data_IF_191758015327
#
_entry.id   IF_191758015327
#
_cell.length_a   1.000
_cell.length_b   1.000
_cell.length_c   1.000
_cell.angle_alpha   90.00
_cell.angle_beta   90.00
_cell.angle_gamma   90.00
#
_symmetry.space_group_name_H-M   'P 1'
#
loop_
_entity.id
_entity.type
_entity.pdbx_description
1 polymer ?
#
# COMPACT_ATOMS: atom_id res chain seq x y z
N UNK A 1 -12.03 12.92 -14.45
CA UNK A 1 -12.08 11.82 -13.59
C UNK A 1 -11.59 11.55 -12.14
N UNK A 2 -12.31 10.74 -11.43
CA UNK A 2 -11.77 11.40 -10.24
C UNK A 2 -10.21 10.40 -10.09
N UNK A 3 -9.03 10.24 -9.31
CA UNK A 3 -8.31 9.73 -8.95
C UNK A 3 -7.91 9.64 -7.39
N UNK A 4 -8.11 8.95 -6.74
CA UNK A 4 -7.23 8.80 -5.27
C UNK A 4 -6.11 8.02 -5.32
N UNK A 5 -4.97 8.72 -4.84
CA UNK A 5 -3.49 8.20 -4.27
C UNK A 5 -3.59 7.68 -2.85
N UNK A 6 -3.35 6.74 -2.57
CA UNK A 6 -3.36 5.65 -1.48
C UNK A 6 -1.67 5.53 -1.06
N UNK A 7 -0.86 6.29 -0.12
CA UNK A 7 0.40 6.53 0.20
C UNK A 7 0.87 5.80 1.07
N UNK A 8 1.52 4.70 1.13
CA UNK A 8 2.12 3.73 2.48
C UNK A 8 3.12 4.70 3.07
N UNK A 9 2.69 5.26 4.29
CA UNK A 9 3.81 6.09 5.08
C UNK A 9 5.00 5.49 5.17
N UNK A 10 5.04 4.34 6.16
CA UNK A 10 5.89 3.55 6.27
C UNK A 10 6.93 3.11 5.63
N UNK A 11 6.43 2.48 3.88
CA UNK A 11 7.44 1.93 3.37
C UNK A 11 8.50 3.24 2.36
N UNK A 12 7.60 4.19 2.43
CA UNK A 12 8.09 5.04 1.77
C UNK A 12 9.62 6.30 2.80
N UNK A 13 8.71 6.02 3.85
CA UNK A 13 10.05 6.46 4.95
C UNK A 13 11.40 6.01 4.94
N UNK A 14 10.80 4.23 5.14
CA UNK A 14 12.21 3.15 5.07
C UNK A 14 13.19 3.65 4.21
N UNK A 15 12.34 3.55 2.82
CA UNK A 15 12.81 3.50 1.28
C UNK A 15 14.14 4.52 1.77
N UNK A 16 13.35 6.18 1.67
CA UNK A 16 13.89 7.30 1.73
C UNK A 16 15.06 7.15 3.00
N UNK A 17 14.70 6.59 4.07
CA UNK A 17 15.91 6.76 4.66
C UNK A 17 17.51 6.03 4.51
N UNK A 18 17.21 4.88 4.09
CA UNK A 18 18.23 3.70 3.29
C UNK A 18 18.64 4.50 2.00
N UNK A 19 17.84 5.45 1.26
CA UNK A 19 18.25 5.90 0.02
C UNK A 19 19.04 7.23 -0.25
N UNK A 20 18.43 8.21 0.99
CA UNK A 20 19.02 9.24 0.95
C UNK A 20 20.33 9.23 2.11
N UNK A 21 21.00 9.97 1.64
CA UNK A 21 22.29 10.15 2.81
C UNK A 21 21.39 11.33 3.75
N UNK A 22 22.72 11.00 5.14
CA UNK A 22 21.73 11.50 6.18
C UNK A 22 21.95 13.10 6.04
N UNK A 23 20.73 13.56 6.82
CA UNK A 23 20.50 15.48 6.25
C UNK A 23 19.51 15.30 7.88
N UNK A 24 19.87 16.81 8.46
CA UNK A 24 19.33 17.25 9.84
C UNK A 24 18.98 18.26 9.51
N UNK A 25 18.00 18.67 10.09
CA UNK A 25 17.38 20.12 10.17
C UNK A 25 18.25 20.75 11.33
N UNK A 26 17.50 22.68 11.35
CA UNK A 26 18.50 23.72 12.26
C UNK A 26 18.84 23.25 13.40
N UNK A 27 18.08 22.21 14.35
CA UNK A 27 18.63 21.56 15.45
C UNK A 27 18.96 20.65 15.57
N UNK A 28 19.70 19.77 14.44
CA UNK A 28 20.61 18.77 14.49
C UNK A 28 19.56 17.16 14.52
N UNK A 29 18.42 17.33 14.42
CA UNK A 29 17.36 16.00 13.95
C UNK A 29 17.38 15.75 12.87
N UNK A 30 17.86 14.44 12.72
CA UNK A 30 17.88 13.61 11.29
C UNK A 30 16.32 13.86 10.63
N UNK A 31 16.08 14.43 9.07
CA UNK A 31 14.93 15.07 8.11
C UNK A 31 15.28 13.67 7.06
N UNK A 32 16.12 13.05 6.58
CA UNK A 32 16.28 12.51 5.53
C UNK A 32 14.96 12.05 4.81
N UNK A 33 14.62 11.04 5.56
CA UNK A 33 13.37 10.10 5.28
C UNK A 33 12.43 11.23 5.33
N UNK A 34 11.87 12.03 5.57
CA UNK A 34 11.18 13.19 5.61
C UNK A 34 11.14 13.76 4.33
N UNK A 35 12.35 14.72 4.36
CA UNK A 35 13.02 14.69 2.64
C UNK A 35 12.38 14.12 1.30
N UNK A 36 12.59 13.06 1.32
CA UNK A 36 12.37 11.73 0.61
C UNK A 36 10.64 11.31 0.82
N UNK A 37 10.07 11.35 1.40
CA UNK A 37 8.28 11.10 2.07
C UNK A 37 7.97 12.64 1.14
N UNK A 38 8.47 13.96 1.33
CA UNK A 38 7.50 14.83 0.79
C UNK A 38 8.71 14.87 -0.82
N UNK A 39 9.10 14.35 -1.05
CA UNK A 39 9.81 14.70 -2.56
C UNK A 39 9.19 13.55 -3.52
N UNK A 40 8.54 12.08 -2.73
CA UNK A 40 7.90 11.38 -3.48
C UNK A 40 6.38 11.81 -3.43
N UNK A 41 5.73 12.74 -2.34
CA UNK A 41 4.71 13.08 -2.61
C UNK A 41 4.42 14.15 -3.84
N UNK A 42 5.47 15.09 -3.80
CA UNK A 42 5.41 16.13 -5.24
C UNK A 42 5.63 15.40 -6.67
N UNK A 43 6.92 14.25 -6.58
CA UNK A 43 6.44 13.28 -7.81
C UNK A 43 4.82 12.57 -8.42
N UNK A 44 3.93 12.01 -7.24
CA UNK A 44 3.27 11.65 -7.58
C UNK A 44 2.59 12.38 -7.91
N UNK A 45 1.85 13.58 -7.18
CA UNK A 45 1.42 15.19 -7.55
C UNK A 45 1.64 15.07 -9.18
N UNK A 46 2.83 15.33 -9.40
CA UNK A 46 3.42 15.71 -10.71
C UNK A 46 2.89 14.39 -11.87
N UNK A 47 3.06 13.33 -11.43
CA UNK A 47 3.05 11.91 -12.54
C UNK A 47 1.39 11.31 -12.62
N UNK A 48 0.90 11.27 -11.24
CA UNK A 48 -0.38 11.04 -11.14
C UNK A 48 -1.78 12.10 -11.20
N UNK A 49 -1.31 13.57 -11.19
CA UNK A 49 -2.70 14.51 -10.89
C UNK A 49 -3.76 13.51 -10.33
N UNK A 50 -3.35 13.46 -8.90
CA UNK A 50 -4.41 12.66 -8.00
C UNK A 50 -5.30 14.32 -7.60
N UNK A 51 -6.65 13.38 -7.52
CA UNK A 51 -8.06 14.44 -7.26
C UNK A 51 -7.90 14.45 -5.53
N UNK A 52 -7.45 13.06 -5.28
CA UNK A 52 -7.82 12.66 -3.49
C UNK A 52 -6.51 11.92 -3.35
N UNK A 53 -6.05 12.78 -2.35
CA UNK A 53 -4.60 11.68 -1.30
C UNK A 53 -4.97 11.50 -0.48
N UNK A 54 -4.53 10.08 0.71
CA UNK A 54 -4.72 9.78 2.18
C UNK A 54 -3.41 8.82 2.06
N UNK A 55 -2.71 9.31 3.37
CA UNK A 55 -1.54 8.34 3.97
C UNK A 55 -2.24 7.40 4.79
N UNK A 56 -2.00 6.48 4.69
CA UNK A 56 -1.71 5.28 5.65
C UNK A 56 -0.49 5.13 7.04
N UNK A 57 -0.38 5.22 7.96
CA UNK A 57 1.10 4.98 8.75
C UNK A 57 0.68 3.64 9.76
N UNK A 58 1.78 2.90 10.52
CA UNK A 58 1.59 1.62 11.11
C UNK A 58 1.43 2.23 12.53
N UNK A 59 0.95 1.80 13.30
CA UNK A 59 1.00 1.56 14.60
C UNK A 59 1.73 1.12 15.48
N UNK A 60 2.60 1.18 16.68
CA UNK A 60 3.68 0.63 17.41
C UNK A 60 3.01 -0.70 17.70
N UNK A 61 1.26 -0.76 18.52
CA UNK A 61 0.32 -1.89 19.05
C UNK A 61 0.83 -3.35 18.35
N UNK A 62 0.52 -4.09 18.64
CA UNK A 62 0.64 -5.52 17.50
C UNK A 62 -0.61 -6.08 17.34
N UNK A 63 -0.23 -6.71 15.92
CA UNK A 63 -1.97 -6.49 15.21
C UNK A 63 -2.06 -7.88 15.01
N UNK A 64 -3.35 -8.14 14.31
CA UNK A 64 -3.76 -9.50 14.47
C UNK A 64 -2.75 -10.61 13.87
N UNK A 65 -2.09 -10.11 13.20
CA UNK A 65 -0.73 -10.96 12.63
C UNK A 65 -0.11 -11.69 14.11
N UNK A 66 0.43 -10.61 14.72
CA UNK A 66 0.92 -11.44 15.59
C UNK A 66 0.53 -12.12 17.08
N UNK A 67 -0.89 -11.98 16.56
CA UNK A 67 -1.71 -12.76 17.86
C UNK A 67 -1.97 -13.96 16.85
N UNK A 68 -1.89 -14.29 15.94
CA UNK A 68 -2.09 -15.58 14.74
C UNK A 68 -0.48 -16.30 15.48
N UNK A 69 0.55 -15.73 14.43
CA UNK A 69 2.12 -16.51 14.66
C UNK A 69 2.92 -15.19 15.48
N UNK A 70 2.95 -15.74 16.79
CA UNK A 70 4.18 -14.68 17.38
C UNK A 70 5.36 -14.71 17.08
N UNK A 71 5.68 -15.06 16.22
CA UNK A 71 7.27 -14.94 15.06
C UNK A 71 7.12 -14.34 14.14
N UNK A 72 5.69 -13.56 13.61
CA UNK A 72 5.41 -13.08 12.80
C UNK A 72 6.48 -11.62 12.59
N UNK A 73 6.87 -11.37 11.73
CA UNK A 73 8.09 -10.37 11.76
C UNK A 73 9.14 -10.17 12.48
N UNK A 74 9.41 -11.48 13.63
CA UNK A 74 10.37 -11.49 14.58
C UNK A 74 12.02 -10.84 14.21
N UNK A 75 12.19 -11.66 13.34
CA UNK A 75 13.73 -11.23 12.40
C UNK A 75 13.82 -10.63 11.47
N UNK A 76 12.81 -9.22 11.20
CA UNK A 76 13.03 -7.85 11.11
C UNK A 76 13.58 -7.20 11.79
N UNK A 77 15.15 -6.62 11.53
CA UNK A 77 15.69 -5.32 12.53
C UNK A 77 15.13 -4.55 12.86
N UNK A 78 15.09 -4.45 14.24
CA UNK A 78 14.51 -3.30 15.29
C UNK A 78 14.79 -1.83 14.58
N UNK A 79 14.24 -1.11 14.28
CA UNK A 79 14.10 0.37 13.72
C UNK A 79 14.89 1.30 14.34
N UNK A 80 15.64 1.73 13.34
CA UNK A 80 16.79 2.82 13.74
C UNK A 80 16.25 3.75 14.20
N UNK A 81 16.80 4.28 15.45
CA UNK A 81 16.18 5.87 15.92
C UNK A 81 16.04 6.52 15.76
N UNK A 82 17.33 7.11 14.76
CA UNK A 82 17.42 8.24 13.99
C UNK A 82 16.17 8.12 13.01
N UNK A 83 15.42 6.47 12.05
CA UNK A 83 14.46 6.88 11.58
C UNK A 83 12.96 6.95 12.70
N UNK A 84 13.00 6.14 13.53
CA UNK A 84 11.47 6.66 14.63
C UNK A 84 11.31 7.84 14.69
N UNK A 85 12.28 8.64 14.81
CA UNK A 85 11.93 10.34 15.57
C UNK A 85 11.43 10.89 14.46
N UNK A 86 11.53 10.21 13.06
CA UNK A 86 11.51 11.36 12.15
C UNK A 86 9.47 10.78 11.85
N UNK A 87 9.12 9.65 12.49
CA UNK A 87 7.80 9.51 12.12
C UNK A 87 6.74 10.54 12.35
N UNK A 88 7.04 11.15 13.11
CA UNK A 88 6.00 12.44 13.96
C UNK A 88 6.51 13.89 13.17
N UNK A 89 7.72 13.69 13.09
CA UNK A 89 8.14 14.95 11.81
C UNK A 89 7.47 15.03 10.78
N UNK A 90 6.97 13.69 10.00
CA UNK A 90 6.27 13.22 8.46
C UNK A 90 4.84 13.20 8.67
N UNK A 91 4.38 13.00 9.89
CA UNK A 91 3.03 12.87 10.13
C UNK A 91 2.41 14.30 10.02
N UNK A 92 3.02 15.23 10.87
CA UNK A 92 2.72 16.80 10.98
C UNK A 92 3.20 17.57 9.47
N UNK A 93 4.22 17.20 8.75
CA UNK A 93 4.13 17.89 7.43
C UNK A 93 3.07 17.16 6.25
N UNK A 94 2.48 15.97 6.79
CA UNK A 94 1.99 15.75 5.58
C UNK A 94 0.46 16.14 5.83
N UNK A 95 0.35 16.58 7.31
CA UNK A 95 -0.92 17.08 8.38
C UNK A 95 -1.10 18.91 7.46
N UNK A 96 0.15 19.38 7.11
CA UNK A 96 0.00 20.32 7.02
C UNK A 96 -0.14 20.90 5.66
N UNK A 97 -0.29 19.62 4.68
CA UNK A 97 -0.47 19.75 3.57
C UNK A 97 -2.47 19.74 3.30
N UNK A 98 -2.51 19.90 4.47
CA UNK A 98 -4.72 18.95 4.67
C UNK A 98 -4.75 17.59 4.07
N UNK A 99 -3.57 16.84 3.86
CA UNK A 99 -3.63 15.35 3.61
C UNK A 99 -4.04 14.23 5.13
N UNK A 100 -5.46 13.41 4.69
CA UNK A 100 -5.84 13.09 5.64
C UNK A 100 -4.78 11.75 5.84
N UNK A 101 -4.50 11.50 7.70
CA UNK A 101 -3.73 10.67 7.95
C UNK A 101 -4.25 9.80 8.33
N UNK A 102 -4.37 8.21 8.16
CA UNK A 102 -5.12 7.34 8.64
C UNK A 102 -4.03 6.32 9.36
N UNK A 103 -4.86 5.49 10.48
CA UNK A 103 -4.19 4.25 11.22
C UNK A 103 -5.06 3.76 11.88
N UNK A 104 -4.83 2.66 12.78
CA UNK A 104 -5.80 1.61 13.54
C UNK A 104 -5.04 0.53 14.02
N UNK A 105 -5.48 0.94 15.53
CA UNK A 105 -4.84 -0.27 16.68
C UNK A 105 -4.86 -1.97 15.85
N UNK A 106 -4.12 -2.52 15.86
CA UNK A 106 -4.73 -3.77 15.55
C UNK A 106 -4.27 -4.40 14.06
N UNK A 107 -3.88 -3.44 13.61
CA UNK A 107 -3.90 -3.54 11.90
C UNK A 107 -2.67 -2.90 11.57
N UNK A 108 -2.34 -3.39 10.06
CA UNK A 108 -1.22 -3.05 9.71
C UNK A 108 -1.51 -1.75 8.43
N UNK A 109 -0.60 -0.68 8.01
CA UNK A 109 -0.53 0.33 7.16
C UNK A 109 -1.50 -0.45 5.83
N UNK A 110 -1.16 -1.54 5.49
CA UNK A 110 -1.50 -2.07 4.09
C UNK A 110 -2.85 -2.92 4.56
N UNK A 111 -3.62 -3.07 5.87
CA UNK A 111 -4.97 -3.57 5.99
C UNK A 111 -5.92 -1.93 5.79
N UNK A 112 -5.27 -1.21 6.01
CA UNK A 112 -5.78 0.63 5.97
C UNK A 112 -5.78 0.92 4.39
N UNK A 113 -4.51 0.75 3.88
CA UNK A 113 -4.97 1.01 2.47
C UNK A 113 -6.08 0.14 1.62
N UNK A 114 -6.01 -1.27 1.53
CA UNK A 114 -6.89 -2.13 1.00
C UNK A 114 -8.00 -1.66 1.79
N UNK A 115 -8.11 -1.65 3.07
CA UNK A 115 -9.76 -1.28 3.24
C UNK A 115 -10.19 0.11 2.82
N UNK A 116 -9.51 1.61 2.54
CA UNK A 116 -9.79 2.51 1.50
C UNK A 116 -9.84 2.08 0.09
N UNK A 117 -9.31 1.33 -0.44
CA UNK A 117 -9.24 0.96 -1.49
C UNK A 117 -10.38 0.54 -2.03
N UNK A 118 -10.81 -0.32 -1.02
CA UNK A 118 -12.17 -1.33 -1.34
C UNK A 118 -13.37 -0.36 -1.08
N UNK A 119 -13.82 0.43 -0.08
CA UNK A 119 -14.66 1.58 0.18
C UNK A 119 -14.41 2.19 -0.49
N UNK A 120 -13.68 2.97 -0.67
CA UNK A 120 -13.79 4.34 -1.98
C UNK A 120 -14.55 4.00 -2.82
N UNK A 121 -15.17 2.52 -3.85
CA UNK A 121 -15.57 2.29 -4.50
C UNK A 121 -16.84 2.89 -5.09
N UNK A 122 -16.47 2.92 -6.65
CA UNK A 122 -17.96 2.28 -7.44
C UNK A 122 -18.53 1.02 -7.39
N UNK A 123 -19.29 0.61 -6.75
CA UNK A 123 -20.04 -0.49 -7.09
C UNK A 123 -21.08 -0.18 -8.12
N UNK A 124 -20.44 0.19 -9.42
CA UNK A 124 -21.53 0.18 -10.81
C UNK A 124 -21.57 -1.68 -10.96
N UNK A 125 -22.33 -1.79 -9.93
CA UNK A 125 -23.28 -3.19 -9.86
C UNK A 125 -23.46 -2.83 -11.41
N UNK A 126 -22.78 -3.50 -12.55
CA UNK A 126 -23.76 -3.62 -13.79
C UNK A 126 -24.79 -4.58 -13.15
N UNK A 127 -25.73 -4.61 -13.49
CA UNK A 127 -26.95 -5.64 -13.48
C UNK A 127 -26.61 -6.89 -13.55
N UNK A 128 -25.99 -7.78 -13.12
CA UNK A 128 -26.39 -9.46 -13.24
C UNK A 128 -27.38 -9.68 -12.24
N UNK A 129 -28.49 -9.95 -12.70
CA UNK A 129 -29.64 -10.35 -12.79
C UNK A 129 -30.05 -10.77 -11.25
N UNK A 130 -29.01 -11.03 -10.30
CA UNK A 130 -28.94 -12.26 -8.84
C UNK A 130 -28.30 -11.22 -7.47
N UNK A 131 -27.85 -10.33 -7.69
CA UNK A 131 -26.89 -9.74 -6.22
C UNK A 131 -27.57 -8.45 -5.91
N UNK A 132 -27.96 -8.41 -4.42
CA UNK A 132 -27.96 -6.87 -4.29
C UNK A 132 -27.35 -6.16 -4.13
N UNK A 133 -27.23 -4.69 -4.13
CA UNK A 133 -26.24 -3.64 -4.11
C UNK A 133 -25.41 -3.53 -2.91
N UNK A 134 -24.49 -4.40 -2.16
CA UNK A 134 -23.80 -3.51 -1.02
C UNK A 134 -23.38 -1.89 -1.46
N UNK A 135 -24.68 -1.28 -0.95
CA UNK A 135 -24.20 -0.27 -0.70
C UNK A 135 -22.79 0.85 -0.47
N UNK A 136 -22.45 1.63 -0.86
CA UNK A 136 -21.02 2.08 -0.69
C UNK A 136 -20.84 2.83 0.86
N UNK A 137 -20.25 2.22 1.81
CA UNK A 137 -20.19 2.20 3.26
C UNK A 137 -19.28 3.85 3.38
N UNK A 138 -19.17 4.36 2.40
CA UNK A 138 -18.50 5.89 2.32
C UNK A 138 -19.51 6.82 2.40
N UNK A 139 -19.65 7.60 3.15
CA UNK A 139 -20.47 8.96 4.04
C UNK A 139 -20.10 10.23 2.61
N UNK A 140 -19.64 10.08 1.78
CA UNK A 140 -19.47 10.83 0.45
C UNK A 140 -20.12 10.47 -0.69
N UNK A 141 -20.73 11.38 -1.44
CA UNK A 141 -21.56 11.72 -2.85
C UNK A 141 -20.55 11.37 -3.54
N UNK A 142 -19.20 11.21 -3.63
CA UNK A 142 -18.23 11.32 -4.60
C UNK A 142 -16.98 10.02 -5.03
N UNK A 143 -17.38 9.53 -6.01
CA UNK A 143 -17.03 8.15 -6.29
C UNK A 143 -15.76 8.17 -7.08
N UNK A 144 -14.83 7.59 -6.57
CA UNK A 144 -14.01 7.30 -6.86
C UNK A 144 -13.61 6.62 -8.52
N UNK A 145 -12.68 6.73 -9.69
CA UNK A 145 -12.88 6.28 -10.63
C UNK A 145 -11.33 5.50 -11.01
N UNK A 146 -10.23 6.28 -10.43
CA UNK A 146 -9.46 5.18 -10.22
C UNK A 146 -8.50 5.49 -9.24
N UNK A 147 -7.88 3.93 -8.45
CA UNK A 147 -7.46 4.07 -7.49
C UNK A 147 -5.93 3.83 -7.72
N UNK A 148 -4.80 4.46 -6.80
CA UNK A 148 -3.18 4.22 -7.42
C UNK A 148 -2.93 3.91 -5.79
N UNK A 149 -2.29 2.89 -5.46
CA UNK A 149 -1.36 2.58 -4.20
C UNK A 149 -0.14 2.61 -4.46
N UNK A 150 0.21 3.74 -3.67
CA UNK A 150 2.09 3.65 -3.40
C UNK A 150 2.96 3.26 -2.68
N UNK A 151 3.44 2.40 -2.81
CA UNK A 151 3.85 1.62 -2.39
C UNK A 151 5.28 0.43 -2.21
N UNK A 152 6.09 0.32 -1.58
CA UNK A 152 7.16 -0.34 -2.07
C UNK A 152 6.76 -2.00 -1.93
N UNK A 153 5.97 -2.75 -1.17
CA UNK A 153 5.23 -3.61 -0.86
C UNK A 153 4.75 -4.33 -1.80
N UNK A 154 5.37 -5.58 -2.22
CA UNK A 154 4.93 -6.66 -3.48
C UNK A 154 3.53 -7.11 -2.62
N UNK A 155 3.13 -7.40 -1.42
CA UNK A 155 2.01 -8.15 -1.17
C UNK A 155 0.77 -7.45 -1.49
N UNK A 156 0.79 -6.11 -1.15
CA UNK A 156 -0.10 -5.23 -2.14
C UNK A 156 -0.61 -5.71 -3.72
N UNK A 157 0.37 -5.87 -4.05
CA UNK A 157 -0.07 -6.80 -6.02
C UNK A 157 -1.41 -7.23 -5.49
N UNK A 158 -1.53 -8.04 -4.62
CA UNK A 158 -2.59 -8.73 -4.30
C UNK A 158 -4.16 -7.56 -4.11
N UNK A 159 -4.17 -6.65 -4.20
CA UNK A 159 -5.10 -5.24 -4.42
C UNK A 159 -5.09 -4.67 -6.20
N UNK A 160 -4.62 -5.24 -6.65
CA UNK A 160 -4.42 -4.66 -8.27
C UNK A 160 -5.95 -5.81 -9.18
N UNK A 161 -6.67 -4.78 -9.41
CA UNK A 161 -8.18 -5.12 -10.12
C UNK A 161 -7.70 -5.48 -11.51
N UNK A 162 -8.92 -6.40 -11.64
CA UNK A 162 -9.15 -6.97 -13.22
C UNK A 162 -9.49 -5.77 -14.03
N UNK A 163 -10.12 -4.99 -13.82
CA UNK A 163 -10.54 -3.38 -14.30
C UNK A 163 -9.36 -2.83 -14.54
N UNK A 164 -8.21 -2.89 -14.02
CA UNK A 164 -7.33 -1.63 -13.88
C UNK A 164 -7.81 -0.87 -12.76
N UNK A 165 -8.84 -0.68 -12.50
CA UNK A 165 -8.81 0.62 -11.20
C UNK A 165 -8.26 0.66 -10.15
N UNK A 166 -7.90 -0.47 -9.19
CA UNK A 166 -7.07 -0.63 -8.61
C UNK A 166 -5.41 -0.61 -8.97
N UNK A 167 -4.62 0.22 -9.00
CA UNK A 167 -3.49 0.07 -9.64
C UNK A 167 -2.12 0.17 -8.29
N UNK A 168 -0.82 -0.15 -8.38
CA UNK A 168 -0.13 0.02 -7.62
C UNK A 168 1.20 1.36 -8.28
N UNK A 169 1.49 2.24 -7.83
CA UNK A 169 2.57 2.77 -8.02
C UNK A 169 3.89 2.38 -7.05
N UNK A 170 4.90 1.77 -7.63
CA UNK A 170 5.70 1.34 -7.03
C UNK A 170 7.71 2.10 -7.32
N UNK A 171 8.45 2.36 -6.40
CA UNK A 171 9.66 3.06 -6.65
C UNK A 171 10.40 1.76 -7.09
N UNK A 172 11.04 1.86 -8.28
CA UNK A 172 11.63 0.51 -8.81
C UNK A 172 13.32 0.70 -8.48
N UNK A 173 13.66 1.92 -8.81
CA UNK A 173 14.98 2.11 -8.39
C UNK A 173 15.10 3.61 -7.79
N UNK A 174 15.53 3.26 -6.50
CA UNK A 174 15.42 4.44 -5.43
C UNK A 174 14.25 5.14 -5.15
N UNK A 175 14.54 6.36 -4.90
CA UNK A 175 13.20 7.35 -4.98
C UNK A 175 12.77 7.91 -6.07
N UNK A 176 13.20 8.27 -7.45
CA UNK A 176 13.37 8.86 -8.48
C UNK A 176 12.69 8.28 -9.49
N UNK A 177 12.86 6.55 -9.64
CA UNK A 177 12.01 5.74 -10.51
C UNK A 177 11.28 5.05 -10.20
N UNK A 178 10.00 5.04 -10.40
CA UNK A 178 8.90 4.85 -10.14
C UNK A 178 7.73 3.82 -11.71
N UNK A 179 7.63 2.81 -11.64
CA UNK A 179 6.44 2.18 -11.76
C UNK A 179 5.25 2.00 -11.70
N UNK A 180 4.25 2.12 -12.76
CA UNK A 180 2.70 1.16 -12.41
C UNK A 180 2.83 -0.04 -12.85
N UNK A 181 1.97 -0.82 -11.80
CA UNK A 181 1.87 -2.34 -11.98
C UNK A 181 0.03 -2.05 -11.93
N UNK A 182 -0.31 -2.32 -13.52
CA UNK A 182 -1.64 -2.68 -13.73
C UNK A 182 -1.57 -4.35 -13.62
N UNK A 183 -3.09 -5.28 -14.05
CA UNK A 183 -2.40 -7.24 -13.79
C UNK A 183 -1.35 -7.24 -14.82
N UNK A 184 -1.39 -6.88 -15.81
CA UNK A 184 -0.31 -7.77 -16.76
C UNK A 184 1.18 -7.67 -15.91
N UNK A 185 1.68 -6.26 -15.41
CA UNK A 185 2.70 -6.16 -14.61
C UNK A 185 2.76 -7.14 -13.76
N UNK A 186 1.97 -7.13 -13.14
CA UNK A 186 1.63 -8.22 -11.43
C UNK A 186 1.78 -10.12 -11.82
N UNK A 187 1.17 -9.93 -13.41
CA UNK A 187 1.17 -11.40 -13.94
C UNK A 187 3.03 -11.48 -13.99
N UNK A 188 3.59 -10.85 -14.50
CA UNK A 188 4.31 -10.93 -15.28
C UNK A 188 5.65 -11.06 -13.42
N UNK A 189 5.55 -9.58 -12.84
CA UNK A 189 6.09 -10.00 -11.37
C UNK A 189 5.93 -10.71 -10.37
N UNK A 190 4.54 -11.82 -10.34
CA UNK A 190 4.70 -12.39 -9.85
C UNK A 190 4.58 -13.79 -9.78
N UNK A 191 3.96 -14.36 -11.23
CA UNK A 191 4.08 -15.63 -11.93
C UNK A 191 2.37 -15.95 -11.81
N UNK A 192 1.64 -15.07 -11.22
CA UNK A 192 0.35 -15.59 -10.53
C UNK A 192 -0.46 -14.13 -10.64
N UNK A 193 -1.75 -13.96 -11.52
CA UNK A 193 -2.82 -13.36 -11.11
C UNK A 193 -2.83 -12.41 -9.97
N UNK A 194 -3.00 -11.16 -9.12
CA UNK A 194 -3.48 -10.47 -8.54
C UNK A 194 -4.50 -11.30 -7.24
N UNK A 195 -5.61 -11.79 -7.70
CA UNK A 195 -6.16 -12.85 -7.24
C UNK A 195 -5.78 -14.05 -6.56
N UNK A 196 -4.83 -14.38 -6.69
CA UNK A 196 -3.79 -15.90 -6.62
C UNK A 196 -2.45 -15.56 -5.43
N UNK A 197 -2.41 -13.85 -5.63
CA UNK A 197 -1.29 -13.86 -4.87
C UNK A 197 -1.17 -14.44 -3.37
N UNK A 198 -2.63 -14.47 -2.75
CA UNK A 198 -2.07 -14.59 -0.84
C UNK A 198 -2.76 -16.42 -1.18
N UNK A 199 -2.44 -16.89 -2.26
CA UNK A 199 -2.68 -18.25 -2.57
C UNK A 199 -1.06 -19.23 -2.65
N UNK A 200 -0.65 -18.10 -3.55
CA UNK A 200 0.86 -18.26 -3.44
C UNK A 200 1.69 -17.80 -2.26
N UNK A 201 1.39 -16.97 -1.35
CA UNK A 201 1.90 -16.94 -0.27
C UNK A 201 1.87 -17.77 0.38
N UNK A 202 0.36 -18.75 0.10
CA UNK A 202 0.23 -19.61 1.16
C UNK A 202 1.13 -20.89 1.11
N UNK A 203 1.61 -21.02 0.08
CA UNK A 203 1.88 -22.18 -0.90
C UNK A 203 3.92 -21.95 -0.60
N UNK A 204 4.02 -20.73 -0.71
CA UNK A 204 5.70 -20.87 -0.86
C UNK A 204 6.13 -19.89 0.38
N UNK A 205 5.18 -19.47 1.74
CA UNK A 205 5.83 -18.36 2.68
C UNK A 205 6.08 -17.55 2.26
N UNK A 206 6.30 -16.59 3.43
CA UNK A 206 7.45 -15.00 3.43
C UNK A 206 8.71 -15.07 4.32
N UNK A 207 9.64 -15.41 3.76
CA UNK A 207 10.80 -14.97 4.99
C UNK A 207 10.73 -14.12 5.59
N UNK A 208 10.51 -12.61 4.99
CA UNK A 208 10.77 -11.57 5.00
C UNK A 208 9.44 -10.81 6.32
N UNK A 209 8.82 -11.72 6.33
CA UNK A 209 7.29 -12.16 7.67
C UNK A 209 7.49 -12.95 8.62
N UNK A 210 8.66 -13.85 8.15
CA UNK A 210 8.89 -15.18 9.31
C UNK A 210 7.51 -15.69 9.12
N UNK A 211 6.64 -15.99 8.16
CA UNK A 211 5.75 -17.60 7.78
C UNK A 211 6.04 -18.31 6.21
N UNK A 212 6.10 -19.44 6.91
CA UNK A 212 6.86 -20.78 5.93
C UNK A 212 5.61 -21.72 4.61
N UNK A 213 4.64 -21.22 4.53
CA UNK A 213 3.72 -21.69 4.04
C UNK A 213 4.12 -23.39 3.95
N UNK A 214 4.08 -23.90 2.56
CA UNK A 214 4.37 -25.48 2.90
C UNK A 214 5.77 -26.01 2.35
N UNK A 215 6.32 -26.11 3.27
CA UNK A 215 7.71 -26.78 3.55
C UNK A 215 8.37 -27.75 2.14
N UNK A 216 9.03 -27.26 1.12
CA UNK A 216 9.14 -28.46 -0.03
C UNK A 216 8.67 -27.96 -0.99
N UNK A 217 7.46 -26.39 -0.94
CA UNK A 217 6.99 -25.96 -1.94
C UNK A 217 7.70 -24.56 -2.68
N UNK A 218 8.55 -24.67 -3.82
CA UNK A 218 8.90 -23.45 -3.90
C UNK A 218 8.57 -22.64 -5.13
N UNK A 219 8.72 -21.38 -5.34
CA UNK A 219 7.92 -20.83 -6.48
C UNK A 219 7.21 -21.73 -7.65
N UNK A 220 7.82 -22.29 -8.35
CA UNK A 220 7.41 -22.96 -9.51
C UNK A 220 6.51 -24.22 -9.32
N UNK A 221 6.86 -24.67 -8.01
CA UNK A 221 5.66 -25.47 -7.88
C UNK A 221 4.25 -24.95 -7.51
N UNK A 222 4.28 -23.87 -6.54
CA UNK A 222 2.70 -23.60 -6.23
C UNK A 222 2.40 -22.62 -7.43
N UNK A 223 3.21 -21.62 -8.71
CA UNK A 223 2.55 -21.11 -9.52
C UNK A 223 2.20 -22.63 -10.67
N UNK A 224 2.79 -23.56 -10.89
CA UNK A 224 1.99 -24.34 -11.44
C UNK A 224 0.72 -25.13 -11.01
N UNK A 225 0.61 -25.51 -9.23
CA UNK A 225 -0.60 -25.84 -9.14
C UNK A 225 -1.71 -25.04 -9.18
N UNK A 226 -1.65 -23.24 -8.75
CA UNK A 226 -2.32 -22.45 -8.80
C UNK A 226 -2.95 -22.41 -10.52
N UNK A 227 -2.57 -22.29 -11.37
CA UNK A 227 -2.09 -22.70 -12.55
C UNK A 227 -3.15 -23.61 -12.92
N UNK A 228 -3.00 -24.78 -12.50
CA UNK A 228 -3.89 -25.98 -12.80
C UNK A 228 -5.41 -26.00 -11.83
N UNK A 229 -5.35 -26.07 -10.80
CA UNK A 229 -6.30 -25.78 -9.22
C UNK A 229 -6.89 -24.22 -9.60
N UNK A 230 -6.57 -23.40 -9.74
CA UNK A 230 -6.98 -21.98 -9.35
C UNK A 230 -7.24 -21.32 -8.18
N UNK A 231 -7.04 -22.42 -6.82
CA UNK A 231 -6.92 -22.12 -5.85
C UNK A 231 -6.34 -22.66 -4.37
N UNK A 232 -6.22 -22.45 -3.49
CA UNK A 232 -5.56 -23.25 -2.38
C UNK A 232 -6.63 -24.32 -1.81
N UNK A 233 -7.83 -24.07 -1.94
CA UNK A 233 -8.97 -24.81 -1.70
C UNK A 233 -9.52 -26.27 -2.18
N UNK A 234 -9.24 -25.62 -4.29
CA UNK A 234 -8.74 -26.25 -5.13
C UNK A 234 -7.84 -27.40 -4.45
N UNK A 235 -7.08 -26.81 -4.67
CA UNK A 235 -5.53 -28.04 -4.91
C UNK A 235 -6.03 -29.19 -3.53
N UNK A 236 -6.02 -28.38 -1.95
CA UNK A 236 -6.87 -29.52 -0.94
C UNK A 236 -8.01 -30.39 -1.22
N UNK A 237 -9.23 -30.18 -2.05
CA UNK A 237 -9.89 -30.71 -2.25
C UNK A 237 -9.89 -31.95 -3.62
N UNK A 238 -8.33 -32.02 -4.25
CA UNK A 238 -7.83 -32.90 -5.21
C UNK A 238 -6.52 -33.76 -4.91
N UNK A 239 -6.27 -33.50 -3.51
CA UNK A 239 -5.04 -34.11 -3.76
C UNK A 239 -4.77 -35.55 -3.82
N UNK A 240 -5.68 -36.10 -4.07
CA UNK A 240 -5.64 -37.61 -4.21
C UNK A 240 -4.99 -37.61 -5.74
N UNK A 241 -5.28 -36.77 -6.85
CA UNK A 241 -4.61 -36.40 -7.82
C UNK A 241 -3.51 -36.01 -8.46
N UNK A 242 -2.85 -35.71 -7.07
CA UNK A 242 -1.43 -35.02 -7.21
C UNK A 242 -0.38 -35.78 -6.49
N UNK A 243 0.91 -35.68 -7.60
CA UNK A 243 1.66 -36.65 -7.32
C UNK A 243 2.18 -37.05 -5.87
N UNK A 244 2.50 -37.99 -5.29
CA UNK A 244 3.31 -38.43 -4.30
C UNK A 244 3.84 -37.69 -3.14
N UNK A 245 4.62 -37.30 -3.64
CA UNK A 245 5.58 -36.26 -3.17
C UNK A 245 4.88 -35.19 -2.62
N UNK A 246 4.23 -34.17 -3.36
CA UNK A 246 3.42 -33.11 -3.53
C UNK A 246 2.38 -33.30 -2.20
N UNK A 247 1.66 -34.43 -2.42
CA UNK A 247 0.47 -34.97 -1.83
C UNK A 247 1.08 -34.89 -0.28
N UNK A 248 2.00 -35.77 0.04
CA UNK A 248 2.74 -35.43 1.20
C UNK A 248 2.93 -34.32 1.99
N UNK A 249 3.49 -33.24 1.38
CA UNK A 249 4.33 -32.18 1.49
C UNK A 249 3.17 -31.19 2.24
N UNK A 250 2.09 -31.39 1.27
CA UNK A 250 0.49 -30.31 1.39
C UNK A 250 -0.22 -30.96 2.75
N UNK A 251 -0.01 -32.55 2.50
CA UNK A 251 -1.03 -33.03 3.71
C UNK A 251 -0.36 -33.23 5.58
N UNK A 252 0.98 -32.73 5.26
CA UNK A 252 1.83 -32.63 6.39
C UNK A 252 1.51 -31.15 7.01
N UNK A 253 1.69 -30.23 6.08
CA UNK A 253 1.52 -28.94 6.18
C UNK A 253 0.34 -27.90 5.75
N UNK A 254 -0.89 -28.56 5.91
CA UNK A 254 -2.00 -28.15 5.96
C UNK A 254 -2.14 -26.96 6.49
N UNK A 255 -2.09 -26.96 7.98
CA UNK A 255 -2.04 -25.88 8.75
C UNK A 255 -1.91 -24.79 8.61
N UNK A 256 -0.26 -24.86 8.94
CA UNK A 256 1.22 -24.13 7.90
C UNK A 256 0.41 -22.91 6.50
N UNK A 257 -0.02 -24.17 5.96
CA UNK A 257 -0.62 -23.07 4.67
C UNK A 257 -1.53 -22.28 4.62
N UNK A 258 -2.79 -22.92 5.43
CA UNK A 258 -3.97 -21.71 5.72
C UNK A 258 -3.51 -20.79 6.61
N UNK A 259 -2.75 -20.91 7.76
CA UNK A 259 -2.07 -20.05 8.76
C UNK A 259 -1.67 -18.53 7.69
N UNK A 260 -0.99 -19.65 7.41
CA UNK A 260 0.03 -18.62 6.23
C UNK A 260 -0.97 -17.60 5.06
N UNK A 261 -1.82 -18.34 4.79
CA UNK A 261 -2.59 -17.45 3.68
C UNK A 261 -3.37 -16.50 4.37
N UNK A 262 -3.81 -16.58 5.87
CA UNK A 262 -4.60 -15.83 6.80
C UNK A 262 -3.65 -14.49 7.02
N UNK A 263 -1.94 -15.47 6.71
CA UNK A 263 -1.01 -13.50 7.28
C UNK A 263 -1.10 -13.36 5.94
N UNK A 264 -1.12 -13.97 4.91
CA UNK A 264 -0.28 -12.90 3.41
C UNK A 264 -1.75 -12.42 3.18
N UNK A 265 -3.22 -12.42 3.61
CA UNK A 265 -4.65 -11.48 3.05
C UNK A 265 -4.42 -10.11 3.62
N UNK A 266 -4.47 -8.87 3.14
CA UNK A 266 -4.61 -7.77 3.06
C UNK A 266 -6.14 -7.36 3.64
N UNK A 267 -6.74 -7.66 4.72
CA UNK A 267 -8.12 -6.77 5.51
C UNK A 267 -8.54 -5.82 4.49
N UNK A 268 -9.63 -5.89 4.42
CA UNK A 268 -10.35 -4.46 3.33
C UNK A 268 -12.05 -4.08 4.03
N UNK A 269 -11.63 -4.62 5.36
CA UNK A 269 -13.48 -4.28 5.98
C UNK A 269 -12.56 -3.76 7.55
N UNK A 270 -11.70 -3.32 7.34
CA UNK A 270 -11.36 -2.27 8.72
C UNK A 270 -12.73 -1.80 9.44
N UNK A 271 -12.65 -2.07 10.29
CA UNK A 271 -13.89 -1.06 11.24
C UNK A 271 -13.81 0.74 11.63
N UNK A 272 -13.43 1.54 10.35
CA UNK A 272 -12.85 2.53 10.43
C UNK A 272 -13.29 4.07 9.80
N UNK A 273 -13.64 4.89 10.44
CA UNK A 273 -14.48 6.06 9.89
C UNK A 273 -13.74 6.82 8.52
N UNK A 274 -14.05 6.28 7.38
CA UNK A 274 -13.61 6.71 6.22
C UNK A 274 -14.24 8.00 4.99
N UNK A 275 -13.37 9.46 5.47
CA UNK A 275 -13.84 10.56 4.46
C UNK A 275 -13.44 10.84 3.60
N UNK A 276 -14.01 10.53 2.46
CA UNK A 276 -13.39 10.59 1.14
C UNK A 276 -13.03 12.13 0.50
N UNK A 277 -14.08 12.67 1.09
CA UNK A 277 -14.05 14.38 1.05
C UNK A 277 -12.82 15.12 1.42
N UNK A 278 -12.34 14.72 2.54
CA UNK A 278 -11.60 15.03 2.99
C UNK A 278 -10.15 15.19 2.49
N UNK A 279 -9.86 13.61 2.02
CA UNK A 279 -8.81 13.40 1.00
C UNK A 279 -8.91 14.25 -0.43
N UNK A 280 -9.80 15.20 -0.76
CA UNK A 280 -9.42 16.02 -1.54
C UNK A 280 -9.29 17.35 -1.20
N UNK A 281 -9.12 17.89 0.40
CA UNK A 281 -8.97 19.28 0.66
C UNK A 281 -7.38 19.37 0.60
N UNK A 282 -5.93 18.74 0.43
CA UNK A 282 -5.02 19.03 0.23
C UNK A 282 -4.90 20.41 -0.35
N UNK A 283 -3.82 20.69 0.07
CA UNK A 283 -3.38 21.96 -0.61
C UNK A 283 -1.66 22.36 -0.71
N UNK A 284 -1.08 22.13 -2.20
CA UNK A 284 0.42 22.66 -2.26
C UNK A 284 1.15 23.74 -1.28
N UNK A 285 0.89 24.91 -1.38
CA UNK A 285 1.66 25.93 -1.08
C UNK A 285 1.08 27.18 0.09
N UNK A 286 0.30 26.21 0.64
CA UNK A 286 -0.46 26.93 1.86
C UNK A 286 0.50 27.34 2.67
N UNK A 287 -0.34 28.61 3.86
CA UNK A 287 1.02 28.86 4.72
C UNK A 287 1.41 28.09 5.70
N UNK A 288 0.63 27.30 6.19
CA UNK A 288 0.80 26.13 6.97
C UNK A 288 1.84 25.01 6.47
N UNK A 289 2.06 24.72 5.21
CA UNK A 289 3.03 23.95 4.23
C UNK A 289 4.40 24.98 3.99
N UNK A 290 4.20 25.94 4.24
CA UNK A 290 5.06 26.58 3.90
C UNK A 290 5.81 26.96 4.93
N UNK A 291 5.22 27.23 6.28
CA UNK A 291 5.72 27.40 7.77
C UNK A 291 6.32 26.09 8.06
N UNK A 292 6.04 25.05 8.10
CA UNK A 292 6.44 23.84 8.28
C UNK A 292 7.69 23.73 7.38
N UNK A 293 7.78 23.96 6.72
CA UNK A 293 9.04 23.36 5.73
C UNK A 293 10.08 24.49 6.15
N UNK A 294 9.47 26.09 6.69
CA UNK A 294 10.36 27.02 6.99
C UNK A 294 11.14 26.32 8.36
N UNK A 295 10.69 25.82 9.86
CA UNK A 295 11.12 25.16 10.68
C UNK A 295 11.91 23.87 10.84
N UNK A 296 11.79 23.07 9.75
CA UNK A 296 12.23 22.45 9.15
C UNK A 296 13.64 22.34 8.80
N UNK A 297 13.57 23.50 7.63
CA UNK A 297 14.98 24.00 6.94
C UNK A 297 14.78 23.45 5.65
N UNK A 298 13.64 23.07 5.39
CA UNK A 298 13.50 22.27 4.13
C UNK A 298 13.71 23.66 2.51
N UNK A 299 14.39 24.10 2.35
CA UNK A 299 14.73 25.41 1.60
C UNK A 299 14.39 25.04 -0.06
N UNK A 300 14.89 23.80 -0.49
CA UNK A 300 14.59 23.38 -1.86
C UNK A 300 13.42 22.95 -2.17
N UNK A 301 12.92 21.80 -1.54
CA UNK A 301 11.42 21.73 -0.98
C UNK A 301 10.36 22.74 -1.32
N UNK A 302 10.80 24.11 -0.64
CA UNK A 302 9.82 25.22 -0.29
C UNK A 302 9.52 25.55 -2.11
N UNK A 303 11.15 25.79 -2.24
CA UNK A 303 11.12 26.30 -4.06
C UNK A 303 10.24 25.16 -4.81
N UNK A 304 10.56 24.12 -5.14
CA UNK A 304 9.62 22.77 -5.66
C UNK A 304 8.39 22.78 -5.15
N UNK A 305 7.66 23.47 -4.44
CA UNK A 305 6.44 23.22 -3.96
C UNK A 305 5.39 24.59 -4.52
N UNK A 306 6.31 26.11 -4.04
CA UNK A 306 5.82 26.95 -4.83
C UNK A 306 5.41 26.99 -6.42
N UNK A 307 6.92 26.60 -6.91
CA UNK A 307 6.53 26.18 -8.64
C UNK A 307 5.01 25.17 -8.90
N UNK A 308 5.34 24.70 -8.35
CA UNK A 308 4.37 23.40 -8.51
C UNK A 308 2.97 24.14 -8.28
N UNK A 309 2.83 24.38 -7.35
CA UNK A 309 1.90 25.05 -7.14
C UNK A 309 0.78 26.32 -7.86
N UNK A 310 2.04 26.82 -8.33
CA UNK A 310 2.02 27.56 -9.49
C UNK A 310 1.10 27.22 -11.21
N UNK A 311 2.05 26.13 -11.45
CA UNK A 311 1.59 25.44 -12.67
C UNK A 311 0.17 24.50 -12.29
N UNK A 312 -0.18 23.96 -10.97
CA UNK A 312 -1.28 23.85 -10.76
C UNK A 312 -2.64 24.49 -10.99
N UNK A 313 -2.11 25.88 -10.74
CA UNK A 313 -2.68 26.74 -10.64
C UNK A 313 -3.45 27.11 -11.62
N UNK A 314 -2.44 27.36 -12.52
CA UNK A 314 -2.39 27.68 -14.36
C UNK A 314 -3.18 26.80 -15.21
N UNK A 315 -2.70 25.46 -14.59
CA UNK A 315 -3.79 23.76 -15.87
C UNK A 315 -5.07 24.79 -15.23
N UNK A 316 -5.68 24.46 -14.27
CA UNK A 316 -7.00 24.85 -13.55
C UNK A 316 -7.36 25.90 -14.49
N UNK A 317 -7.12 26.93 -14.11
CA UNK A 317 -7.54 28.35 -15.04
C UNK A 317 -7.77 27.88 -16.84
N UNK A 318 -6.63 27.65 -17.23
CA UNK A 318 -6.75 26.91 -18.35
C UNK A 318 -7.87 26.19 -18.92
N UNK A 319 -8.25 24.95 -17.56
CA UNK A 319 -9.46 23.98 -17.92
C UNK A 319 -10.62 24.69 -17.85
N UNK A 320 -10.69 26.06 -17.21
CA UNK A 320 -12.20 26.54 -17.22
C UNK A 320 -12.49 27.22 -18.50
N UNK A 321 -11.23 27.89 -19.19
CA UNK A 321 -12.09 28.52 -20.25
C UNK A 321 -12.19 27.71 -21.48
#
# INVERSE_FOLDING_TARGET
MSKLVLIDGNAIMHRAYHALPPMTSKDGKPINAVYGLVSMLLKVITDLKPTHIAFAFDRKEPTFRHKELPEYQAQRPKMDKDLDTQFEIAKNVIGAFGIPLYDKAGYEADDILGTIAHKSGRVKEYKSKSRTPTLPLSRSSTLIDEIVVVTGDRDMLQLVSDRDRVKLYMPVKGLSEAKLFGRQETIERMGVPPKQIVDYKALVGDPSDNYKGVPGIGPKTAIKLLKEYGTLDKIYKDLDNLPSSTKSLLQKSKDSAYVSQKLAQIVQDVDMDINIDEMSKWQLDSPKVLSSFEEIGFKTLTKRVKELGKKLEAEKQMNLL
#
